data_IF_432444783264
#
_entry.id   IF_432444783264
#
_cell.length_a   1.000
_cell.length_b   1.000
_cell.length_c   1.000
_cell.angle_alpha   90.00
_cell.angle_beta   90.00
_cell.angle_gamma   90.00
#
_symmetry.space_group_name_H-M   'P 1'
#
loop_
_entity.id
_entity.type
_entity.pdbx_description
1 polymer ?
#
# COMPACT_ATOMS: atom_id res chain seq x y z
N UNK A 1 3.14 9.10 -8.55
CA UNK A 1 4.02 8.92 -7.21
C UNK A 1 5.11 7.97 -7.84
N UNK A 2 6.76 7.83 -6.97
CA UNK A 2 7.51 6.86 -7.30
C UNK A 2 8.34 6.81 -5.89
N UNK A 3 8.36 5.62 -5.43
CA UNK A 3 8.73 5.19 -4.20
C UNK A 3 9.74 4.52 -4.80
N UNK A 4 11.05 4.68 -4.03
CA UNK A 4 12.44 3.81 -3.64
C UNK A 4 12.35 3.09 -2.99
N UNK A 5 13.07 1.88 -1.89
CA UNK A 5 13.24 0.96 -0.99
C UNK A 5 14.84 0.53 -1.02
N UNK A 6 15.57 0.60 0.14
CA UNK A 6 16.79 -0.44 0.92
C UNK A 6 15.74 -0.53 2.23
N UNK A 7 16.57 -1.73 2.59
CA UNK A 7 16.01 -1.91 4.02
C UNK A 7 17.02 -1.27 5.11
N UNK A 8 16.22 -0.29 5.78
CA UNK A 8 16.24 0.97 6.14
C UNK A 8 17.12 1.68 7.12
N UNK A 9 17.36 3.10 6.95
CA UNK A 9 17.20 4.38 7.79
C UNK A 9 16.61 5.37 7.24
N UNK A 10 15.25 5.72 8.17
CA UNK A 10 14.44 6.10 7.58
C UNK A 10 15.25 7.86 8.38
N UNK A 11 15.14 9.23 7.19
CA UNK A 11 16.13 9.94 8.04
C UNK A 11 15.38 11.03 8.46
N UNK A 12 14.09 11.11 8.33
CA UNK A 12 12.93 12.08 8.77
C UNK A 12 11.80 11.07 9.64
N UNK A 13 11.33 11.45 10.66
CA UNK A 13 9.87 11.00 11.18
C UNK A 13 8.86 11.99 10.70
N UNK A 14 7.91 11.14 9.71
CA UNK A 14 6.47 11.90 9.20
C UNK A 14 5.64 11.96 10.36
N UNK A 15 5.45 13.46 10.43
CA UNK A 15 4.21 13.66 11.29
C UNK A 15 2.56 13.69 10.86
N UNK A 16 1.69 12.84 11.62
CA UNK A 16 0.91 12.31 11.05
C UNK A 16 -0.27 13.28 12.09
N UNK A 17 0.29 14.29 12.41
CA UNK A 17 -1.22 15.49 13.64
C UNK A 17 -1.74 16.10 12.66
N UNK A 18 -1.49 16.54 11.87
CA UNK A 18 -2.52 17.44 10.84
C UNK A 18 -3.77 15.83 10.54
N UNK A 19 -3.22 15.15 10.10
CA UNK A 19 -4.40 13.28 9.76
C UNK A 19 -4.96 13.11 10.62
N UNK A 20 -4.57 13.40 12.18
CA UNK A 20 -5.14 12.85 13.17
C UNK A 20 -6.33 14.36 13.42
N UNK A 21 -5.83 15.14 13.07
CA UNK A 21 -6.54 16.63 13.48
C UNK A 21 -7.90 16.13 12.43
N UNK A 22 -7.46 16.17 11.52
CA UNK A 22 -8.77 16.10 10.13
C UNK A 22 -9.38 14.77 9.99
N UNK A 23 -8.94 13.72 10.82
CA UNK A 23 -9.60 12.09 11.11
C UNK A 23 -9.74 11.78 12.38
N UNK A 24 -9.57 12.71 13.37
CA UNK A 24 -10.27 12.00 14.89
C UNK A 24 -11.26 11.89 14.78
N UNK A 25 -11.99 10.40 14.54
CA UNK A 25 -13.28 9.83 15.40
C UNK A 25 -13.55 10.31 16.69
N UNK A 26 -12.51 10.26 17.59
CA UNK A 26 -12.90 10.09 18.90
C UNK A 26 -13.02 11.82 19.63
N UNK A 27 -12.98 12.65 18.40
CA UNK A 27 -13.69 14.09 19.30
C UNK A 27 -15.03 14.04 18.82
N UNK A 28 -15.59 13.37 18.06
CA UNK A 28 -17.22 13.22 17.82
C UNK A 28 -17.82 12.12 18.67
N UNK A 29 -16.87 11.23 19.94
CA UNK A 29 -17.70 10.49 20.95
C UNK A 29 -18.60 11.01 21.72
N UNK A 30 -19.62 10.90 22.19
CA UNK A 30 -20.02 11.37 23.54
C UNK A 30 -19.65 11.32 24.41
N UNK A 31 -19.34 11.97 25.83
CA UNK A 31 -18.95 11.84 26.62
C UNK A 31 -19.12 10.35 27.53
N UNK A 32 -20.25 10.05 27.31
CA UNK A 32 -20.83 9.09 28.06
C UNK A 32 -20.23 7.77 27.78
N UNK A 33 -20.11 7.70 25.66
CA UNK A 33 -19.54 6.46 25.67
C UNK A 33 -17.92 6.19 25.42
N UNK A 34 -17.58 7.52 25.85
CA UNK A 34 -15.64 7.71 25.67
C UNK A 34 -15.54 6.30 26.26
N UNK A 35 -15.42 6.15 27.87
CA UNK A 35 -14.92 4.95 28.12
C UNK A 35 -15.48 3.57 27.50
N UNK A 36 -16.47 3.38 26.85
CA UNK A 36 -16.49 2.11 25.85
C UNK A 36 -15.64 2.09 24.39
N UNK A 37 -15.64 3.46 23.75
CA UNK A 37 -14.97 3.41 23.15
C UNK A 37 -13.33 3.51 23.09
N UNK A 38 -12.76 4.05 23.96
CA UNK A 38 -10.86 3.84 24.52
C UNK A 38 -11.01 2.35 24.70
N UNK A 39 -12.01 1.77 25.46
CA UNK A 39 -11.62 -0.06 25.53
C UNK A 39 -11.35 -0.97 23.98
N UNK A 40 -12.39 -0.33 23.19
CA UNK A 40 -12.56 -1.09 21.68
C UNK A 40 -11.80 -0.43 21.19
N UNK A 41 -11.18 0.57 21.47
CA UNK A 41 -9.90 1.22 20.47
C UNK A 41 -8.51 0.56 20.96
N UNK A 42 -8.65 0.47 22.41
CA UNK A 42 -7.41 -0.36 22.98
C UNK A 42 -7.30 -2.17 22.25
N UNK A 43 -8.73 -2.45 21.87
CA UNK A 43 -8.77 -4.03 21.63
C UNK A 43 -8.94 -4.11 20.40
N UNK A 44 -9.37 -3.42 19.33
CA UNK A 44 -9.75 -4.03 17.96
C UNK A 44 -9.46 -2.31 17.50
N UNK A 45 -8.08 -2.31 17.18
CA UNK A 45 -8.47 -0.51 16.22
C UNK A 45 -8.71 -0.91 14.88
N UNK A 46 -8.34 -2.35 13.83
CA UNK A 46 -9.17 -2.31 13.21
C UNK A 46 -10.40 -2.76 12.64
N UNK A 47 -11.14 -3.07 13.89
CA UNK A 47 -12.96 -2.99 13.37
C UNK A 47 -13.24 -1.60 13.62
N UNK A 48 -12.51 -0.53 14.34
CA UNK A 48 -12.77 0.69 14.42
C UNK A 48 -12.49 1.74 12.77
N UNK A 49 -11.80 1.21 12.41
CA UNK A 49 -11.13 1.67 10.80
C UNK A 49 -12.42 1.52 9.77
N UNK A 50 -12.57 -0.15 10.03
CA UNK A 50 -13.86 -0.89 9.06
C UNK A 50 -15.35 0.00 9.44
N UNK A 51 -15.96 0.23 10.46
CA UNK A 51 -16.93 0.30 10.84
C UNK A 51 -16.79 2.20 10.45
N UNK A 52 -15.66 2.96 10.05
CA UNK A 52 -15.44 4.58 10.00
C UNK A 52 -15.30 4.70 8.65
N UNK A 53 -14.51 3.92 8.11
CA UNK A 53 -14.20 4.04 6.54
C UNK A 53 -16.08 3.25 5.92
N UNK A 54 -16.88 2.80 6.64
CA UNK A 54 -18.10 2.13 5.93
C UNK A 54 -19.19 3.52 6.16
N UNK A 55 -18.80 3.89 6.94
CA UNK A 55 -19.86 5.59 7.27
C UNK A 55 -19.74 6.12 6.39
N UNK A 56 -18.16 6.58 6.44
CA UNK A 56 -17.87 7.67 4.98
C UNK A 56 -18.03 7.20 3.78
N UNK A 57 -18.26 6.06 3.50
CA UNK A 57 -18.18 5.43 2.09
C UNK A 57 -19.49 5.71 1.84
N UNK A 58 -20.60 5.59 2.57
CA UNK A 58 -22.26 6.04 2.26
C UNK A 58 -22.36 7.36 2.59
N UNK A 59 -21.52 8.42 3.39
CA UNK A 59 -22.11 9.61 3.18
C UNK A 59 -21.55 10.24 1.55
N UNK A 60 -19.56 9.44 1.19
CA UNK A 60 -19.18 9.76 -0.27
C UNK A 60 -20.25 9.45 -1.06
N UNK A 61 -20.55 8.11 -1.17
CA UNK A 61 -22.06 7.90 -2.28
C UNK A 61 -23.22 8.52 -2.26
N UNK A 62 -23.36 9.29 -1.18
CA UNK A 62 -24.68 10.16 -1.08
C UNK A 62 -24.20 11.79 -1.50
N UNK A 63 -23.12 11.86 -1.67
CA UNK A 63 -22.66 13.15 -2.32
C UNK A 63 -22.05 13.87 -1.32
N UNK A 64 -22.08 13.68 0.10
CA UNK A 64 -21.65 14.59 1.24
C UNK A 64 -20.39 14.60 1.38
N UNK A 65 -19.26 14.09 0.50
CA UNK A 65 -17.82 13.95 0.90
C UNK A 65 -17.10 14.69 0.00
N UNK A 66 -16.47 15.74 0.02
CA UNK A 66 -15.78 17.02 -1.07
C UNK A 66 -14.80 16.44 -1.22
N UNK A 67 -14.16 16.56 -2.71
CA UNK A 67 -13.44 16.09 -3.36
C UNK A 67 -11.87 16.20 -3.23
N UNK A 68 -11.64 17.29 -1.87
CA UNK A 68 -10.52 17.68 -1.27
C UNK A 68 -10.31 16.33 -0.06
N UNK A 69 -11.09 15.54 0.08
CA UNK A 69 -11.01 14.07 1.60
C UNK A 69 -10.27 13.18 0.49
N UNK A 70 -10.44 13.56 -0.76
CA UNK A 70 -10.15 12.16 -1.61
C UNK A 70 -8.24 12.61 -1.69
N UNK A 71 -7.81 13.64 -2.04
CA UNK A 71 -7.01 14.31 -2.21
C UNK A 71 -6.27 14.22 -0.65
N UNK A 72 -6.80 14.27 0.27
CA UNK A 72 -6.05 14.68 1.47
C UNK A 72 -5.43 12.70 2.31
N UNK A 73 -6.32 11.75 1.58
CA UNK A 73 -6.48 10.49 1.88
C UNK A 73 -5.09 10.38 0.67
N UNK A 74 -5.08 10.39 -0.44
CA UNK A 74 -3.99 10.19 -0.93
C UNK A 74 -2.28 10.71 -0.45
N UNK A 75 -2.52 11.79 -0.24
CA UNK A 75 -1.50 12.32 0.76
C UNK A 75 -0.79 11.77 1.45
N UNK A 76 -1.93 11.21 2.53
CA UNK A 76 -1.95 10.39 4.00
C UNK A 76 -1.46 8.79 3.24
N UNK A 77 -1.65 8.70 2.21
CA UNK A 77 -1.92 7.40 1.98
C UNK A 77 0.00 7.27 1.15
N UNK A 78 0.34 8.48 0.64
CA UNK A 78 2.01 8.93 0.61
C UNK A 78 2.81 8.49 1.14
N UNK A 79 2.34 9.25 2.85
CA UNK A 79 3.28 9.80 3.74
C UNK A 79 3.57 8.36 4.41
N UNK A 80 2.29 7.67 4.46
CA UNK A 80 2.28 5.77 4.93
C UNK A 80 3.34 5.38 4.42
N UNK A 81 3.41 5.40 3.36
CA UNK A 81 4.84 4.67 2.54
C UNK A 81 5.75 4.95 2.48
N UNK A 82 6.20 6.68 2.64
CA UNK A 82 7.50 6.74 3.42
C UNK A 82 7.58 6.55 4.75
N UNK A 83 6.83 6.60 5.54
CA UNK A 83 7.05 6.02 6.65
C UNK A 83 7.04 4.41 7.15
N UNK A 84 6.68 3.93 6.20
CA UNK A 84 7.26 2.63 6.22
C UNK A 84 8.81 2.42 5.48
N UNK A 85 9.32 3.52 5.48
CA UNK A 85 10.54 3.58 4.62
C UNK A 85 11.37 3.52 3.41
N UNK A 86 10.28 4.03 2.93
CA UNK A 86 10.64 4.31 1.20
C UNK A 86 11.02 5.90 1.32
N UNK A 87 11.45 6.16 0.06
CA UNK A 87 11.90 7.15 -0.75
C UNK A 87 11.45 7.66 -1.62
N UNK A 88 10.48 8.81 -1.84
CA UNK A 88 10.08 9.21 -2.50
C UNK A 88 11.07 9.69 -3.91
N UNK A 89 10.84 9.37 -4.78
CA UNK A 89 11.90 9.64 -6.25
C UNK A 89 11.41 10.53 -7.64
N UNK A 90 12.38 11.20 -8.27
CA UNK A 90 12.11 11.54 -9.72
C UNK A 90 11.72 10.26 -10.76
N UNK A 91 11.27 11.00 -11.98
CA UNK A 91 11.77 10.11 -13.28
C UNK A 91 12.98 9.91 -13.26
N UNK A 92 14.08 10.75 -13.24
CA UNK A 92 15.33 11.05 -14.07
C UNK A 92 16.16 9.97 -12.56
N UNK A 93 15.76 10.04 -11.26
CA UNK A 93 16.36 9.46 -10.65
C UNK A 93 16.35 7.80 -10.75
N UNK A 94 14.88 7.51 -10.86
CA UNK A 94 14.35 6.41 -11.49
C UNK A 94 15.41 5.84 -12.45
N UNK A 95 15.47 6.17 -13.64
CA UNK A 95 16.31 6.03 -15.01
C UNK A 95 17.37 5.63 -14.80
N UNK A 96 18.19 6.46 -13.50
CA UNK A 96 19.78 5.98 -12.94
C UNK A 96 19.47 4.65 -12.19
N UNK A 97 18.41 4.69 -11.36
CA UNK A 97 18.65 3.21 -10.48
C UNK A 97 17.92 2.06 -11.39
N UNK A 98 17.33 2.48 -12.26
CA UNK A 98 17.07 0.90 -13.30
C UNK A 98 17.87 1.16 -14.42
N UNK A 99 18.94 2.01 -14.71
CA UNK A 99 19.76 1.69 -15.53
C UNK A 99 20.67 0.48 -15.30
N UNK A 100 20.31 -0.09 -16.73
CA UNK A 100 21.47 -1.53 -17.03
C UNK A 100 22.86 -1.00 -16.34
N UNK A 101 23.66 -1.18 -15.60
CA UNK A 101 25.21 -1.09 -15.15
C UNK A 101 25.96 -2.55 -16.47
N UNK A 102 26.82 -1.36 -17.17
CA UNK A 102 27.08 -2.33 -18.39
C UNK A 102 28.02 -3.72 -17.85
N UNK A 103 27.69 -4.19 -16.47
CA UNK A 103 28.57 -5.12 -15.81
C UNK A 103 27.39 -6.28 -15.42
N UNK A 104 26.22 -5.76 -14.72
CA UNK A 104 25.70 -6.62 -14.16
C UNK A 104 24.12 -7.52 -14.25
N UNK A 105 23.56 -6.96 -15.52
CA UNK A 105 22.38 -7.34 -16.74
C UNK A 105 21.40 -7.36 -15.71
N UNK A 106 21.10 -6.78 -14.95
CA UNK A 106 19.93 -6.71 -13.39
C UNK A 106 18.75 -6.85 -14.71
N UNK A 107 17.64 -7.98 -14.74
CA UNK A 107 16.45 -7.60 -14.73
C UNK A 107 15.63 -7.07 -14.73
N UNK A 108 14.91 -5.90 -15.87
CA UNK A 108 13.94 -5.41 -14.50
C UNK A 108 12.16 -6.13 -14.88
N UNK A 109 11.72 -6.39 -13.60
CA UNK A 109 10.42 -6.96 -13.90
C UNK A 109 9.24 -6.02 -12.88
N UNK A 110 8.34 -5.33 -13.93
CA UNK A 110 7.18 -4.93 -13.70
C UNK A 110 5.89 -6.00 -13.38
N UNK A 111 5.56 -5.57 -11.93
CA UNK A 111 4.09 -6.32 -11.34
C UNK A 111 3.00 -5.06 -11.54
N UNK A 112 1.99 -5.51 -12.39
CA UNK A 112 0.93 -4.64 -12.23
C UNK A 112 0.07 -5.49 -11.54
N UNK A 113 -0.62 -4.90 -10.43
CA UNK A 113 -1.68 -5.14 -9.94
C UNK A 113 -3.45 -5.48 -10.18
N UNK A 114 -3.71 -6.42 -9.53
CA UNK A 114 -5.02 -6.47 -10.28
C UNK A 114 -6.25 -5.52 -9.55
N UNK A 115 -7.15 -5.56 -10.05
CA UNK A 115 -8.32 -4.95 -9.66
C UNK A 115 -9.88 -5.00 -9.88
N UNK A 116 -10.50 -4.96 -8.98
CA UNK A 116 -12.35 -5.79 -9.35
C UNK A 116 -13.10 -4.37 -9.87
N UNK A 117 -12.06 -2.91 -9.81
CA UNK A 117 -12.90 -1.80 -10.46
C UNK A 117 -12.09 -1.47 -11.57
N UNK A 118 -13.16 -1.50 -12.56
CA UNK A 118 -12.78 -0.94 -14.20
C UNK A 118 -11.54 0.15 -14.06
N UNK A 119 -12.58 1.34 -14.04
CA UNK A 119 -11.44 2.43 -13.92
C UNK A 119 -10.15 2.41 -13.55
N UNK A 120 -9.85 1.79 -12.27
CA UNK A 120 -8.55 1.68 -11.45
C UNK A 120 -7.86 0.44 -12.24
N UNK A 121 -8.68 -0.61 -12.66
CA UNK A 121 -7.51 -1.46 -13.52
C UNK A 121 -6.96 -0.45 -14.62
N UNK A 122 -7.62 0.06 -15.49
CA UNK A 122 -7.22 0.89 -16.34
C UNK A 122 -6.47 2.11 -16.20
N UNK A 123 -6.57 2.69 -15.00
CA UNK A 123 -5.45 3.86 -15.16
C UNK A 123 -4.27 3.10 -14.33
N UNK A 124 -4.23 1.96 -13.51
CA UNK A 124 -3.03 0.74 -13.30
C UNK A 124 -2.53 0.72 -14.56
N UNK A 125 -2.74 -0.17 -15.06
CA UNK A 125 -2.73 -0.60 -16.71
C UNK A 125 -1.83 0.59 -17.61
N UNK A 126 -2.94 1.62 -17.90
CA UNK A 126 -2.56 3.09 -18.36
C UNK A 126 -1.15 3.42 -17.67
N UNK A 127 -1.05 3.38 -17.11
CA UNK A 127 0.59 4.03 -15.79
C UNK A 127 1.30 2.91 -16.20
N UNK A 128 1.46 1.67 -15.68
CA UNK A 128 2.39 0.65 -16.73
C UNK A 128 2.84 0.98 -18.15
N UNK A 129 1.86 1.05 -18.68
CA UNK A 129 2.11 1.25 -20.33
C UNK A 129 3.40 2.35 -20.50
N UNK A 130 2.90 3.84 -19.98
CA UNK A 130 3.33 4.91 -20.01
C UNK A 130 5.03 4.92 -18.89
N UNK A 131 4.97 3.97 -18.17
CA UNK A 131 6.34 3.76 -17.65
C UNK A 131 7.04 2.79 -18.63
N UNK A 132 6.79 1.91 -19.26
CA UNK A 132 7.28 0.36 -19.96
C UNK A 132 8.08 1.41 -20.92
N UNK A 133 6.94 2.62 -21.90
CA UNK A 133 7.58 3.18 -22.55
C UNK A 133 8.28 3.89 -22.83
N UNK A 134 8.29 4.70 -21.25
CA UNK A 134 9.56 5.54 -20.86
C UNK A 134 10.67 4.90 -20.53
N UNK A 135 10.87 3.68 -19.91
CA UNK A 135 11.99 2.88 -19.34
C UNK A 135 13.33 2.90 -20.50
N UNK A 136 13.22 2.65 -22.01
CA UNK A 136 13.70 2.78 -22.88
C UNK A 136 14.75 1.08 -22.55
N UNK A 137 14.55 0.00 -21.80
CA UNK A 137 15.34 -0.47 -21.85
C UNK A 137 14.33 -2.09 -22.03
N UNK A 138 15.17 -3.47 -22.04
CA UNK A 138 14.24 -4.42 -22.08
C UNK A 138 13.31 -4.72 -20.21
N UNK A 139 12.38 -4.87 -20.50
CA UNK A 139 11.51 -5.31 -19.20
C UNK A 139 10.29 -6.44 -19.32
N UNK A 140 10.69 -7.29 -18.19
CA UNK A 140 9.04 -8.28 -17.93
C UNK A 140 8.12 -7.99 -17.58
N UNK A 141 6.99 -7.86 -18.17
CA UNK A 141 5.52 -7.64 -17.21
C UNK A 141 5.02 -8.51 -16.89
N UNK A 142 4.34 -8.42 -15.77
CA UNK A 142 3.64 -9.40 -14.73
C UNK A 142 2.39 -8.69 -13.86
N UNK A 143 1.55 -9.47 -15.26
CA UNK A 143 0.20 -9.30 -14.68
C UNK A 143 -0.35 -10.29 -13.56
N UNK A 144 -0.66 -9.46 -12.39
CA UNK A 144 -1.16 -10.09 -11.08
C UNK A 144 -3.12 -10.10 -11.06
N UNK A 145 -3.34 -10.86 -11.18
CA UNK A 145 -5.03 -10.76 -10.71
C UNK A 145 -5.58 -11.88 -11.14
N UNK A 146 -6.82 -12.80 -10.25
CA UNK A 146 -7.57 -14.04 -10.95
C UNK A 146 -8.66 -14.12 -10.18
N UNK A 147 -9.61 -14.28 -10.06
CA UNK A 147 -10.48 -15.07 -8.43
C UNK A 147 -11.40 -16.13 -9.44
N UNK A 148 -10.99 -17.43 -9.30
CA UNK A 148 -11.86 -18.20 -10.02
C UNK A 148 -12.51 -18.55 -8.55
N UNK A 149 -13.73 -17.90 -8.43
CA UNK A 149 -14.40 -18.51 -7.48
C UNK A 149 -15.42 -19.89 -7.73
N UNK A 150 -14.42 -20.85 -6.89
CA UNK A 150 -15.27 -22.35 -7.80
C UNK A 150 -16.57 -22.74 -7.08
N UNK A 151 -17.06 -21.55 -5.91
CA UNK A 151 -18.70 -22.01 -5.55
C UNK A 151 -19.69 -20.88 -5.96
N UNK A 152 -19.11 -19.99 -7.16
CA UNK A 152 -20.34 -19.11 -7.84
C UNK A 152 -20.65 -18.06 -6.79
N UNK A 153 -20.15 -18.23 -5.81
CA UNK A 153 -20.92 -17.46 -4.85
C UNK A 153 -20.50 -15.80 -4.32
N UNK A 154 -19.47 -14.98 -5.38
CA UNK A 154 -19.10 -13.87 -4.85
C UNK A 154 -19.63 -13.30 -6.44
N UNK A 155 -20.01 -12.40 -6.35
CA UNK A 155 -20.30 -11.74 -7.35
C UNK A 155 -19.09 -10.58 -7.71
N UNK A 156 -18.17 -11.01 -8.66
CA UNK A 156 -17.03 -10.63 -9.08
C UNK A 156 -17.24 -9.66 -10.38
N UNK A 157 -16.96 -8.55 -10.79
CA UNK A 157 -17.07 -7.79 -11.66
C UNK A 157 -16.21 -8.64 -12.83
N UNK A 158 -14.68 -8.73 -12.61
CA UNK A 158 -13.59 -9.51 -13.39
C UNK A 158 -13.28 -10.60 -12.91
N UNK A 159 -13.55 -11.61 -13.62
CA UNK A 159 -13.21 -13.00 -13.85
C UNK A 159 -11.61 -13.15 -13.64
N UNK A 160 -11.25 -12.43 -15.00
CA UNK A 160 -9.70 -12.11 -15.13
C UNK A 160 -8.88 -11.20 -15.66
N UNK A 161 -8.57 -10.81 -14.07
CA UNK A 161 -8.17 -9.39 -14.19
C UNK A 161 -6.80 -9.52 -14.95
N UNK A 162 -5.66 -10.35 -14.75
CA UNK A 162 -4.47 -10.48 -15.30
C UNK A 162 -4.40 -10.32 -16.94
N UNK A 163 -5.59 -11.38 -17.43
CA UNK A 163 -5.90 -11.04 -18.99
C UNK A 163 -6.32 -10.23 -19.59
N UNK A 164 -7.24 -9.78 -19.31
CA UNK A 164 -7.91 -8.52 -19.43
C UNK A 164 -6.86 -7.53 -19.42
N UNK A 165 -6.33 -6.81 -18.30
CA UNK A 165 -4.87 -6.07 -18.11
C UNK A 165 -3.84 -6.08 -19.33
N UNK A 166 -3.60 -7.78 -19.74
CA UNK A 166 -2.23 -7.82 -20.75
C UNK A 166 -3.26 -7.47 -22.00
N UNK A 167 -4.32 -7.85 -22.51
CA UNK A 167 -4.74 -6.99 -23.60
C UNK A 167 -4.79 -6.03 -23.78
N UNK A 168 -5.32 -5.05 -22.73
CA UNK A 168 -5.55 -3.37 -22.76
C UNK A 168 -4.03 -2.88 -22.72
N UNK A 169 -3.41 -3.70 -22.07
CA UNK A 169 -1.58 -3.10 -21.84
C UNK A 169 -0.84 -3.11 -23.39
N UNK A 170 -1.19 -4.52 -24.06
CA UNK A 170 -0.97 -4.55 -25.53
C UNK A 170 -1.46 -3.78 -26.84
N UNK A 171 -2.47 -3.01 -26.67
CA UNK A 171 -3.48 -2.06 -27.52
C UNK A 171 -2.79 -1.02 -27.01
N UNK A 172 -2.23 -0.48 -25.65
CA UNK A 172 -1.76 0.96 -25.40
C UNK A 172 -0.10 0.87 -26.13
N UNK A 173 0.45 -0.23 -26.02
CA UNK A 173 1.68 -0.20 -26.37
C UNK A 173 1.84 -0.09 -27.73
N UNK A 174 1.06 -0.99 -28.61
CA UNK A 174 0.79 -0.61 -30.06
C UNK A 174 0.42 0.49 -30.60
N UNK A 175 -0.49 1.18 -29.85
CA UNK A 175 -0.47 2.73 -30.30
C UNK A 175 0.69 3.32 -30.23
N UNK A 176 2.07 3.07 -29.15
CA UNK A 176 2.72 4.43 -29.54
C UNK A 176 4.15 3.21 -29.79
N UNK A 177 3.66 3.32 -31.45
CA UNK A 177 4.58 3.14 -32.37
C UNK A 177 6.10 2.83 -32.27
N UNK A 178 6.92 3.30 -30.96
CA UNK A 178 8.52 3.30 -30.57
C UNK A 178 8.77 2.50 -29.54
N UNK A 179 7.88 1.74 -29.10
CA UNK A 179 7.87 1.02 -27.93
C UNK A 179 7.97 -0.76 -28.57
N UNK A 180 9.04 -1.56 -28.00
CA UNK A 180 9.14 -3.19 -28.67
C UNK A 180 7.88 -3.68 -27.37
N UNK A 181 7.10 -4.45 -27.67
CA UNK A 181 6.56 -5.11 -26.98
C UNK A 181 7.31 -6.02 -26.24
N UNK A 182 7.25 -5.90 -24.66
CA UNK A 182 7.84 -6.50 -23.49
C UNK A 182 7.48 -7.91 -23.51
N UNK A 183 8.32 -9.01 -22.82
CA UNK A 183 8.19 -10.09 -22.32
C UNK A 183 6.42 -10.36 -21.43
N UNK A 184 5.63 -10.36 -21.64
CA UNK A 184 4.55 -10.80 -20.74
C UNK A 184 4.48 -12.22 -20.48
N UNK A 185 3.68 -12.22 -18.70
CA UNK A 185 3.49 -12.92 -18.17
C UNK A 185 2.18 -12.58 -17.25
N UNK A 186 0.96 -13.46 -17.42
CA UNK A 186 0.14 -13.63 -16.08
C UNK A 186 0.71 -14.60 -15.21
N UNK A 187 0.73 -13.57 -13.97
CA UNK A 187 1.05 -14.40 -12.76
C UNK A 187 -0.88 -15.08 -12.68
N UNK A 188 -0.70 -16.31 -13.29
CA UNK A 188 -1.40 -16.92 -13.19
C UNK A 188 -1.31 -18.24 -11.52
N UNK A 189 -2.07 -18.12 -10.75
CA UNK A 189 -2.17 -19.08 -10.00
C UNK A 189 -3.36 -19.95 -9.95
N UNK A 190 -3.33 -21.05 -9.95
CA UNK A 190 -4.57 -22.19 -10.18
C UNK A 190 -5.50 -21.66 -8.76
N UNK A 191 -6.70 -21.56 -9.32
CA UNK A 191 -7.89 -21.92 -9.06
C UNK A 191 -8.17 -21.30 -7.56
N UNK A 192 -7.43 -20.30 -7.12
CA UNK A 192 -7.52 -19.83 -5.17
C UNK A 192 -7.09 -18.56 -4.64
N UNK A 193 -6.39 -17.90 -5.95
CA UNK A 193 -5.96 -16.27 -5.59
C UNK A 193 -7.04 -15.09 -4.92
N UNK A 194 -7.40 -15.25 -3.46
CA UNK A 194 -8.31 -13.92 -2.98
C UNK A 194 -7.37 -12.86 -2.49
N UNK A 195 -6.25 -13.30 -1.78
CA UNK A 195 -5.59 -12.18 -1.16
C UNK A 195 -3.90 -11.37 -1.83
N UNK A 196 -3.97 -10.40 -1.27
CA UNK A 196 -2.26 -9.65 -1.32
C UNK A 196 -1.18 -10.65 -1.38
N UNK A 197 -1.61 -11.11 -0.48
CA UNK A 197 -0.10 -11.87 0.80
C UNK A 197 -0.04 -13.15 -0.53
N UNK A 198 -1.17 -13.97 -0.63
CA UNK A 198 -0.85 -15.27 -2.05
C UNK A 198 -0.57 -14.73 -3.35
N UNK A 199 -0.83 -13.40 -3.98
CA UNK A 199 -0.63 -12.90 -5.28
C UNK A 199 1.24 -12.40 -4.67
N UNK A 200 1.91 -11.71 -3.73
CA UNK A 200 3.00 -11.71 -3.79
C UNK A 200 3.88 -12.72 -3.36
N UNK A 201 3.40 -13.46 -2.33
CA UNK A 201 4.21 -15.20 -2.38
C UNK A 201 4.87 -15.81 -3.22
N UNK A 202 3.51 -15.72 -4.60
CA UNK A 202 3.44 -16.19 -5.69
C UNK A 202 4.86 -15.88 -6.52
N UNK A 203 4.42 -14.63 -6.60
CA UNK A 203 5.62 -13.77 -7.37
C UNK A 203 7.15 -14.47 -7.15
N UNK A 204 7.90 -14.61 -6.02
CA UNK A 204 8.82 -15.03 -5.16
C UNK A 204 9.14 -16.47 -5.74
N UNK A 205 8.11 -17.54 -5.08
CA UNK A 205 7.70 -18.64 -5.69
C UNK A 205 7.98 -19.29 -7.57
N UNK A 206 7.39 -18.62 -7.63
CA UNK A 206 7.07 -19.02 -9.24
C UNK A 206 8.46 -18.39 -10.06
N UNK A 207 9.09 -19.57 -11.12
CA UNK A 207 10.40 -18.64 -11.14
C UNK A 207 10.50 -17.63 -12.64
N UNK A 208 9.14 -17.04 -11.70
CA UNK A 208 8.91 -15.63 -12.97
C UNK A 208 10.40 -13.83 -12.49
N UNK A 209 10.05 -14.29 -11.10
CA UNK A 209 11.90 -13.96 -11.46
C UNK A 209 13.07 -14.15 -11.18
N UNK A 210 14.04 -13.50 -11.94
CA UNK A 210 15.16 -14.29 -11.78
C UNK A 210 15.68 -14.98 -10.99
N UNK A 211 16.14 -16.63 -10.68
CA UNK A 211 16.39 -17.17 -9.91
C UNK A 211 18.04 -17.34 -9.27
N UNK A 212 18.77 -16.76 -10.37
CA UNK A 212 20.27 -16.88 -10.57
C UNK A 212 20.95 -15.58 -10.36
N UNK A 213 20.25 -14.22 -10.79
CA UNK A 213 20.41 -12.93 -10.78
C UNK A 213 19.66 -12.31 -9.74
N UNK A 214 20.62 -11.07 -9.55
CA UNK A 214 19.74 -9.92 -8.89
C UNK A 214 18.57 -9.34 -9.66
N UNK A 215 17.33 -8.94 -9.36
CA UNK A 215 16.54 -8.56 -9.99
C UNK A 215 16.02 -7.02 -9.36
N UNK A 216 15.47 -6.37 -10.35
CA UNK A 216 14.64 -4.95 -9.95
C UNK A 216 12.97 -5.31 -10.14
N UNK A 217 12.56 -4.87 -8.67
CA UNK A 217 10.96 -5.12 -8.69
C UNK A 217 10.51 -4.11 -8.99
N UNK A 218 9.51 -3.70 -9.71
CA UNK A 218 8.91 -2.58 -10.15
C UNK A 218 7.51 -3.25 -9.71
N UNK A 219 6.60 -2.21 -9.02
CA UNK A 219 5.16 -2.65 -8.60
C UNK A 219 4.30 -1.45 -8.78
N UNK A 220 3.44 -1.56 -9.79
CA UNK A 220 2.34 -0.98 -10.29
C UNK A 220 1.00 -0.55 -9.51
N UNK A 221 0.46 0.07 -8.56
CA UNK A 221 -0.86 -0.36 -8.02
C UNK A 221 -1.65 0.86 -7.73
N UNK A 222 -2.27 0.93 -7.50
CA UNK A 222 -3.53 2.24 -6.72
C UNK A 222 -2.45 2.45 -5.35
N UNK A 223 -2.36 3.71 -5.30
CA UNK A 223 -1.39 4.74 -3.96
C UNK A 223 -1.92 3.48 -2.54
N UNK A 224 -3.12 3.68 -2.26
CA UNK A 224 -3.21 3.01 -0.78
C UNK A 224 -3.17 1.39 -1.09
N UNK A 225 -3.40 0.86 -1.82
CA UNK A 225 -3.10 -0.84 -2.29
C UNK A 225 -1.33 -0.86 -1.86
N UNK A 226 -0.42 0.23 -2.71
CA UNK A 226 0.88 0.10 -2.64
C UNK A 226 1.27 -0.42 -0.82
N UNK A 227 0.81 0.79 0.04
CA UNK A 227 0.43 0.31 1.85
C UNK A 227 0.62 -1.16 1.92
N UNK A 228 -0.36 -2.48 0.98
CA UNK A 228 -0.33 -3.04 1.98
C UNK A 228 0.38 -4.61 0.69
N UNK A 229 0.70 -3.84 -0.32
CA UNK A 229 1.44 -4.56 -1.19
C UNK A 229 3.45 -4.37 -0.43
N UNK A 230 3.71 -2.84 -0.15
CA UNK A 230 4.72 -2.82 0.44
C UNK A 230 5.26 -3.81 2.17
N UNK A 231 4.40 -3.93 2.80
CA UNK A 231 4.44 -4.00 3.54
C UNK A 231 4.67 -6.13 3.47
N UNK A 232 3.62 -6.56 2.40
CA UNK A 232 3.66 -8.25 2.07
C UNK A 232 5.28 -8.20 1.24
N UNK A 233 5.37 -7.39 0.29
CA UNK A 233 6.72 -7.48 0.20
C UNK A 233 8.05 -7.37 1.45
N UNK A 234 8.11 -6.86 1.89
CA UNK A 234 9.03 -6.58 3.13
C UNK A 234 8.98 -8.14 3.39
N UNK A 235 7.89 -8.08 3.53
CA UNK A 235 8.03 -9.80 4.66
C UNK A 235 8.36 -10.76 3.83
N UNK A 236 8.06 -10.60 2.44
CA UNK A 236 8.69 -11.69 1.80
C UNK A 236 10.38 -11.58 1.60
N UNK A 237 10.81 -10.47 1.94
CA UNK A 237 12.07 -10.45 1.85
C UNK A 237 12.98 -10.23 2.68
N UNK A 238 12.50 -10.51 3.67
CA UNK A 238 12.90 -11.31 5.29
C UNK A 238 13.72 -12.65 4.94
N UNK A 239 13.04 -13.32 4.29
CA UNK A 239 13.22 -14.43 4.01
C UNK A 239 15.23 -14.44 3.08
N UNK A 240 15.96 -15.25 3.91
CA UNK A 240 17.24 -14.62 3.13
C UNK A 240 17.28 -14.98 1.40
N UNK A 241 16.88 -16.14 0.97
CA UNK A 241 16.32 -16.76 -0.03
C UNK A 241 16.16 -15.44 -1.27
N UNK A 242 14.91 -14.77 -0.91
CA UNK A 242 14.18 -13.36 -1.61
C UNK A 242 14.83 -12.41 -1.25
N UNK A 243 15.16 -11.69 -0.65
CA UNK A 243 15.90 -11.08 0.15
C UNK A 243 17.34 -10.47 -0.75
N UNK A 244 18.34 -11.66 -1.04
CA UNK A 244 19.44 -11.54 -1.85
C UNK A 244 18.54 -11.44 -3.53
N UNK A 245 17.59 -11.87 -3.16
CA UNK A 245 17.48 -11.69 -5.30
C UNK A 245 16.98 -10.08 -5.80
N UNK A 246 16.96 -9.29 -4.82
CA UNK A 246 15.76 -7.79 -5.25
C UNK A 246 16.89 -6.82 -5.16
N UNK A 247 17.65 -6.58 -6.13
CA UNK A 247 18.60 -5.38 -6.07
C UNK A 247 17.77 -3.98 -5.45
N UNK A 248 16.83 -3.42 -6.17
CA UNK A 248 15.87 -2.19 -6.53
C UNK A 248 14.45 -2.76 -5.94
N UNK A 249 13.58 -2.13 -5.24
CA UNK A 249 12.23 -2.11 -5.17
C UNK A 249 10.89 -0.82 -5.24
N UNK A 250 10.57 -0.85 -6.61
CA UNK A 250 10.15 0.27 -6.72
C UNK A 250 9.17 0.32 -7.01
N UNK A 251 7.96 1.27 -6.20
CA UNK A 251 6.63 1.14 -5.81
C UNK A 251 5.83 2.76 -6.62
N UNK A 252 5.19 2.17 -7.68
CA UNK A 252 4.47 3.24 -8.71
C UNK A 252 2.76 3.46 -8.11
N UNK A 253 2.36 4.81 -7.88
CA UNK A 253 1.13 4.70 -7.57
C UNK A 253 0.42 5.15 -9.04
N UNK A 254 -0.81 4.48 -9.69
CA UNK A 254 -1.19 4.94 -10.89
C UNK A 254 -2.14 5.94 -10.46
N UNK A 255 -2.30 6.77 -9.22
CA UNK A 255 -2.79 7.79 -8.95
C UNK A 255 -1.91 8.70 -9.01
N UNK A 256 -2.26 10.33 -9.27
CA UNK A 256 -1.19 11.46 -8.63
C UNK A 256 -2.25 12.37 -7.38
N UNK A 257 -1.58 12.30 -6.22
CA UNK A 257 -2.08 13.54 -5.81
C UNK A 257 -1.64 14.66 -6.12
N UNK A 258 -1.16 15.18 -7.47
CA UNK A 258 -0.93 16.65 -7.84
C UNK A 258 -2.19 16.85 -8.82
N UNK A 259 -2.46 16.18 -9.11
CA UNK A 259 -3.90 15.94 -10.08
C UNK A 259 -5.10 15.97 -9.47
N UNK A 260 -6.00 16.40 -9.58
CA UNK A 260 -7.64 16.40 -9.34
C UNK A 260 -8.00 14.79 -9.32
N UNK A 261 -7.69 14.21 -8.12
CA UNK A 261 -8.19 12.66 -8.42
C UNK A 261 -9.79 12.33 -7.77
N UNK A 262 -10.52 11.39 -8.34
CA UNK A 262 -12.03 11.38 -7.79
C UNK A 262 -12.25 9.87 -8.24
N UNK A 263 -13.19 9.16 -7.86
CA UNK A 263 -13.64 7.70 -7.97
C UNK A 263 -14.73 7.18 -7.50
N UNK A 264 -15.66 7.59 -8.16
CA UNK A 264 -16.97 7.00 -8.00
C UNK A 264 -17.45 6.08 -6.96
N UNK A 265 -16.61 4.82 -7.15
CA UNK A 265 -17.03 3.81 -6.06
C UNK A 265 -16.72 3.76 -4.94
N UNK A 266 -17.74 3.81 -3.89
CA UNK A 266 -17.53 3.43 -3.10
C UNK A 266 -17.13 2.24 -2.16
N UNK A 267 -16.73 1.06 -2.96
CA UNK A 267 -16.46 0.37 -2.40
C UNK A 267 -14.51 0.38 -1.97
N UNK A 268 -13.80 1.25 -3.28
CA UNK A 268 -12.49 1.63 -3.57
C UNK A 268 -12.37 2.86 -2.43
N UNK A 269 -13.08 3.58 -2.01
CA UNK A 269 -13.39 4.72 -1.19
C UNK A 269 -12.80 4.39 0.01
N UNK A 270 -14.00 3.15 0.22
CA UNK A 270 -13.87 2.44 1.82
C UNK A 270 -12.63 1.85 1.86
N UNK A 271 -12.33 1.10 0.79
CA UNK A 271 -10.76 0.54 1.48
C UNK A 271 -9.90 1.42 1.43
N UNK A 272 -9.42 2.55 0.70
CA UNK A 272 -8.72 3.46 0.85
C UNK A 272 -8.89 4.43 2.32
N UNK A 273 -9.98 4.81 2.60
CA UNK A 273 -9.91 5.15 4.00
C UNK A 273 -9.31 3.88 5.36
N UNK A 274 -10.43 2.79 5.35
CA UNK A 274 -9.78 1.69 6.07
C UNK A 274 -8.52 1.58 6.16
N UNK A 275 -7.44 2.11 4.99
CA UNK A 275 -6.25 1.29 5.21
C UNK A 275 -5.42 2.91 5.65
N UNK A 276 -6.20 4.40 5.56
CA UNK A 276 -5.39 5.30 6.45
C UNK A 276 -6.06 5.09 7.84
N UNK A 277 -7.19 4.80 8.04
CA UNK A 277 -7.84 5.04 9.54
C UNK A 277 -7.15 3.86 10.68
N UNK A 278 -7.07 2.57 9.73
CA UNK A 278 -6.11 1.45 10.53
C UNK A 278 -4.70 2.09 10.92
N UNK A 279 -4.15 2.86 10.09
CA UNK A 279 -2.51 3.69 10.28
C UNK A 279 -2.60 4.02 11.50
N UNK A 280 -3.97 5.53 11.34
CA UNK A 280 -3.59 6.46 12.25
C UNK A 280 -4.05 6.05 13.54
N UNK A 281 -5.17 5.00 13.78
CA UNK A 281 -5.20 4.51 14.47
C UNK A 281 -4.61 4.00 15.69
N UNK A 282 -3.65 3.08 14.86
CA UNK A 282 -2.39 2.32 15.61
C UNK A 282 -1.01 3.24 15.73
N UNK A 283 -1.25 4.43 15.53
CA UNK A 283 -0.23 5.11 15.82
C UNK A 283 -0.89 5.76 17.03
N UNK A 284 -1.98 6.05 16.90
CA UNK A 284 -3.00 7.19 18.51
C UNK A 284 -2.45 6.04 19.16
N UNK A 285 -2.27 4.93 19.40
CA UNK A 285 -2.81 3.79 20.43
C UNK A 285 -1.46 3.94 21.08
N UNK A 286 -0.59 3.78 20.33
CA UNK A 286 0.70 3.68 20.42
C UNK A 286 1.38 4.83 21.35
N UNK A 287 1.06 6.43 20.68
CA UNK A 287 1.40 7.29 21.44
C UNK A 287 0.21 7.43 23.10
N UNK A 288 -0.80 6.93 23.21
CA UNK A 288 -1.32 7.07 24.53
C UNK A 288 -0.65 5.66 25.27
N UNK A 289 -0.24 4.60 24.75
CA UNK A 289 0.35 3.61 25.32
C UNK A 289 1.66 4.51 26.11
N UNK A 290 2.34 4.61 25.70
CA UNK A 290 3.79 5.42 25.87
C UNK A 290 3.46 6.45 27.38
N UNK A 291 2.33 7.59 26.78
CA UNK A 291 1.99 8.09 27.84
C UNK A 291 1.08 7.85 28.75
N UNK A 292 0.75 6.51 29.17
CA UNK A 292 -0.13 5.45 29.60
C UNK A 292 1.28 5.16 30.82
N UNK A 293 2.29 4.08 30.47
CA UNK A 293 3.48 3.53 30.72
C UNK A 293 4.23 5.14 31.26
N UNK A 294 4.59 6.05 31.29
CA UNK A 294 5.42 6.87 31.64
C UNK A 294 4.47 7.41 33.10
N UNK A 295 3.00 7.72 33.11
CA UNK A 295 2.29 7.94 33.83
C UNK A 295 2.64 7.05 35.24
N UNK A 296 2.47 5.59 34.47
CA UNK A 296 2.88 4.24 35.59
C UNK A 296 4.19 4.21 36.13
N UNK A 297 5.00 4.21 35.53
CA UNK A 297 6.41 4.43 35.60
C UNK A 297 6.35 6.05 37.02
N UNK A 298 6.18 7.14 36.95
CA UNK A 298 5.69 8.26 37.78
C UNK A 298 5.37 7.95 38.83
N UNK A 299 3.91 6.99 39.29
CA UNK A 299 2.85 6.49 39.77
C UNK A 299 3.47 5.60 40.89
N UNK A 300 4.52 4.73 40.25
CA UNK A 300 5.36 3.76 41.13
C UNK A 300 6.44 4.49 41.78
N UNK A 301 7.26 5.50 41.15
CA UNK A 301 8.26 6.16 41.67
C UNK A 301 7.69 7.17 43.47
N UNK A 302 6.55 7.31 42.98
CA UNK A 302 5.74 7.94 44.16
C UNK A 302 5.52 6.77 45.54
N UNK A 303 5.08 5.85 45.46
CA UNK A 303 5.03 5.04 46.06
C UNK A 303 6.08 4.38 46.70
N UNK A 304 7.54 4.34 46.44
CA UNK A 304 8.22 3.92 46.72
C UNK A 304 9.23 4.37 48.36
N UNK A 305 8.80 5.65 48.10
CA UNK A 305 9.49 6.71 49.37
C UNK A 305 8.62 7.36 50.54
N UNK A 306 7.36 6.53 50.58
CA UNK A 306 6.88 6.69 52.18
C UNK A 306 6.90 5.71 52.77
N UNK A 307 7.31 5.04 53.02
CA UNK A 307 7.47 3.65 54.21
C UNK A 307 9.41 3.91 55.04
N UNK A 308 9.89 4.88 54.94
CA UNK A 308 10.64 4.97 56.03
C UNK A 308 10.39 6.51 57.01
N UNK A 309 10.10 6.52 57.84
CA UNK A 309 10.24 7.49 58.95
C UNK A 309 8.30 7.50 59.93
N UNK A 310 8.52 6.09 60.66
CA UNK A 310 7.91 5.76 61.71
C UNK A 310 7.98 5.32 62.95
N UNK A 311 9.33 4.74 63.36
CA UNK A 311 9.52 4.03 64.87
C UNK A 311 9.72 5.12 65.94
N UNK A 312 8.90 5.56 66.50
CA UNK A 312 9.19 5.54 68.40
C UNK A 312 8.07 4.77 69.34
#
# INVERSE_FOLDING_TARGET
MLFHGKPPIAKNPIDFGDYLEDFDIAKFVYKDKRKAFDKLFARDPAFLADLSAAVFAILARSGYTHKDVYQKLLECCRDIIIAEGFSEIDEDEMKILLRPTADEGIPNNVLVAGCQNNEMLKRRVEKAAQFVSNLGYNCTVIFSGRNPDPSGKTTVKILDESRRMRVQFRELLRHNNNTPLPRMHDLVPEERSSTTQTNISQLFQQNLLSQTKHNNLIVISSTFHLIRLAREIKTQLVTPKHGRRIAQLLLIGAEDPQHTFYVQDAPYFKLMMFDVFEHLMRIGSTKDLKTFERRKVRNQGQSGEKKQGKRR
#
